data_IF_724993802347
#
_entry.id   IF_724993802347
#
_cell.length_a   1.000
_cell.length_b   1.000
_cell.length_c   1.000
_cell.angle_alpha   90.00
_cell.angle_beta   90.00
_cell.angle_gamma   90.00
#
_symmetry.space_group_name_H-M   'P 1'
#
loop_
_entity.id
_entity.type
_entity.pdbx_description
1 polymer ?
#
# COMPACT_ATOMS: atom_id res chain seq x y z
N UNK A 1 5.81 17.74 9.91
CA UNK A 1 6.15 16.25 10.23
C UNK A 1 6.78 15.32 9.24
N UNK A 2 7.66 14.98 9.62
CA UNK A 2 8.45 14.39 8.64
C UNK A 2 7.83 12.59 8.16
N UNK A 3 7.52 12.80 6.70
CA UNK A 3 6.69 11.56 5.90
C UNK A 3 7.44 10.13 6.48
N UNK A 4 6.37 9.74 6.68
CA UNK A 4 7.51 8.00 6.97
C UNK A 4 6.75 6.84 5.73
N UNK A 5 7.80 7.13 5.06
CA UNK A 5 7.86 5.82 4.12
C UNK A 5 7.61 4.73 4.48
N UNK A 6 6.71 3.94 4.30
CA UNK A 6 7.00 2.27 4.52
C UNK A 6 6.89 1.00 4.07
N UNK A 7 6.30 1.55 2.65
CA UNK A 7 6.31 0.89 1.85
C UNK A 7 6.00 1.20 -0.04
N UNK A 8 7.03 0.64 -0.86
CA UNK A 8 6.64 1.07 -2.30
C UNK A 8 5.90 0.04 -3.02
N UNK A 9 5.41 0.46 -4.05
CA UNK A 9 4.69 -0.79 -4.97
C UNK A 9 5.42 -0.03 -6.27
N UNK A 10 5.34 -0.86 -7.39
CA UNK A 10 5.44 -0.39 -9.19
C UNK A 10 4.46 -0.66 -9.74
N UNK A 11 3.22 -0.11 -10.06
CA UNK A 11 2.65 -0.21 -11.33
C UNK A 11 3.04 -0.23 -12.42
N UNK A 12 3.38 -1.62 -13.46
CA UNK A 12 3.94 -1.71 -14.04
C UNK A 12 3.26 -1.71 -15.92
N UNK A 13 1.60 -1.28 -15.37
CA UNK A 13 0.97 -1.18 -16.43
C UNK A 13 0.55 0.61 -17.29
N UNK A 14 0.68 1.26 -15.32
CA UNK A 14 0.51 2.40 -15.89
C UNK A 14 1.93 3.23 -15.85
N UNK A 15 3.19 2.79 -15.27
CA UNK A 15 4.10 3.29 -15.14
C UNK A 15 4.13 4.40 -13.89
N UNK A 16 3.88 3.57 -12.76
CA UNK A 16 3.41 4.46 -11.83
C UNK A 16 4.57 4.36 -10.73
N UNK A 17 5.22 4.81 -9.86
CA UNK A 17 5.81 4.63 -8.57
C UNK A 17 4.60 4.59 -7.37
N UNK A 18 4.25 4.14 -6.71
CA UNK A 18 3.36 4.27 -5.39
C UNK A 18 4.19 4.36 -4.16
N UNK A 19 3.94 4.63 -3.45
CA UNK A 19 4.77 4.90 -2.27
C UNK A 19 3.70 5.40 -1.26
N UNK A 20 3.42 4.59 0.52
CA UNK A 20 2.82 4.76 1.20
C UNK A 20 3.36 6.26 2.33
N UNK A 21 2.33 6.82 2.67
CA UNK A 21 2.74 8.01 3.35
C UNK A 21 1.52 8.02 4.44
N UNK A 22 1.48 9.30 5.34
CA UNK A 22 0.83 9.56 6.56
C UNK A 22 0.03 10.66 5.98
N UNK A 23 -1.25 10.82 5.35
CA UNK A 23 -1.72 12.24 6.12
C UNK A 23 -2.25 12.59 7.52
N UNK A 24 -3.38 13.57 7.08
CA UNK A 24 -3.92 14.02 8.25
C UNK A 24 -4.33 13.39 9.51
N UNK A 25 -5.28 12.44 8.96
CA UNK A 25 -6.31 12.05 9.35
C UNK A 25 -6.12 10.41 9.21
N UNK A 26 -5.73 9.98 8.09
CA UNK A 26 -5.39 8.49 7.30
C UNK A 26 -4.15 8.38 6.77
N UNK A 27 -3.91 6.63 6.69
CA UNK A 27 -2.67 6.88 5.95
C UNK A 27 -2.96 7.09 4.14
N UNK A 28 -1.99 7.59 3.68
CA UNK A 28 -1.96 7.87 2.43
C UNK A 28 -1.41 6.66 1.31
N UNK A 29 -1.83 6.95 -0.26
CA UNK A 29 -0.71 6.24 -1.08
C UNK A 29 -0.62 7.61 -2.25
N UNK A 30 0.55 7.77 -2.28
CA UNK A 30 1.32 8.45 -3.10
C UNK A 30 1.71 8.01 -4.61
N UNK A 31 1.54 8.39 -6.06
CA UNK A 31 2.10 8.33 -6.69
C UNK A 31 2.72 9.03 -7.67
N UNK A 32 4.00 8.74 -7.89
CA UNK A 32 5.08 9.09 -8.81
C UNK A 32 5.07 8.69 -10.49
N UNK A 33 4.42 9.44 -11.51
CA UNK A 33 4.90 8.71 -12.89
C UNK A 33 6.32 8.60 -12.89
N UNK A 34 6.58 7.51 -13.25
CA UNK A 34 8.00 7.49 -14.44
C UNK A 34 8.64 8.61 -15.23
N UNK A 35 7.45 9.01 -15.54
CA UNK A 35 8.12 10.42 -16.84
C UNK A 35 8.77 11.41 -15.64
N UNK A 36 8.15 11.78 -14.28
CA UNK A 36 8.37 12.84 -13.53
C UNK A 36 10.03 12.16 -12.84
N UNK A 37 10.27 10.92 -12.54
CA UNK A 37 11.07 10.90 -12.01
C UNK A 37 12.02 10.44 -12.97
N UNK A 38 11.92 10.29 -13.81
CA UNK A 38 13.03 10.57 -15.11
C UNK A 38 13.37 11.77 -15.55
N UNK A 39 12.54 12.44 -15.18
CA UNK A 39 12.80 13.90 -15.61
C UNK A 39 13.36 14.53 -14.07
N UNK A 40 13.39 13.81 -13.40
CA UNK A 40 14.11 14.21 -11.52
C UNK A 40 15.59 14.60 -11.71
N UNK A 41 16.35 16.26 -11.46
CA UNK A 41 17.23 16.28 -12.00
C UNK A 41 17.60 16.88 -9.88
N UNK A 42 19.30 16.67 -9.96
CA UNK A 42 19.80 17.03 -8.76
C UNK A 42 20.17 18.50 -9.09
N UNK A 43 20.44 19.01 -10.34
CA UNK A 43 21.29 20.10 -10.67
C UNK A 43 20.89 21.53 -10.30
N UNK A 44 19.35 21.84 -9.75
CA UNK A 44 18.88 22.52 -9.27
C UNK A 44 18.84 22.42 -8.14
N UNK A 45 19.71 21.74 -6.95
CA UNK A 45 19.76 21.83 -5.44
C UNK A 45 18.96 20.63 -5.19
N UNK A 46 19.34 20.16 -3.58
CA UNK A 46 17.92 19.22 -3.60
C UNK A 46 17.11 19.56 -2.95
N UNK A 47 16.00 18.84 -3.46
CA UNK A 47 14.61 19.48 -3.15
C UNK A 47 13.76 17.85 -3.32
N UNK A 48 12.88 17.80 -2.57
CA UNK A 48 12.40 16.43 -2.26
C UNK A 48 11.08 16.10 -4.27
N UNK A 49 11.10 15.10 -4.21
CA UNK A 49 10.40 14.87 -5.36
C UNK A 49 9.04 15.29 -4.82
N UNK A 50 8.11 15.92 -5.46
CA UNK A 50 6.44 16.08 -5.43
C UNK A 50 6.06 14.92 -6.38
N UNK A 51 4.64 14.56 -5.46
CA UNK A 51 3.84 13.78 -5.50
C UNK A 51 3.15 14.13 -6.85
N UNK A 52 2.90 13.56 -8.03
CA UNK A 52 1.36 14.21 -8.84
C UNK A 52 -0.09 13.53 -8.33
N UNK A 53 0.03 12.57 -7.30
CA UNK A 53 -1.36 11.99 -7.16
C UNK A 53 -0.77 11.71 -5.49
N UNK A 54 -2.03 11.91 -4.73
CA UNK A 54 -2.09 11.42 -3.41
C UNK A 54 -3.56 10.92 -3.09
N UNK A 55 -3.70 9.86 -2.20
CA UNK A 55 -4.95 9.18 -2.00
C UNK A 55 -5.13 9.04 -0.58
N UNK A 56 -5.94 9.50 -0.03
CA UNK A 56 -6.12 9.00 1.54
C UNK A 56 -6.81 7.71 1.42
N UNK A 57 -6.58 6.45 2.48
CA UNK A 57 -6.80 5.57 2.17
C UNK A 57 -7.87 5.04 3.68
N UNK A 58 -9.43 4.96 3.11
CA UNK A 58 -10.26 5.27 4.31
C UNK A 58 -10.11 4.16 5.11
N UNK A 59 -10.24 4.85 6.27
CA UNK A 59 -10.06 4.29 7.80
C UNK A 59 -8.49 3.77 8.02
N UNK A 60 -7.92 3.90 7.25
CA UNK A 60 -6.78 3.20 7.81
C UNK A 60 -5.81 4.18 8.32
N UNK A 61 -5.22 4.08 8.90
CA UNK A 61 -4.31 4.96 10.19
C UNK A 61 -3.15 5.01 9.83
N UNK A 62 -2.61 3.88 9.39
CA UNK A 62 -1.43 3.57 9.20
C UNK A 62 -0.71 2.60 7.84
N UNK A 63 0.00 2.80 7.32
CA UNK A 63 0.63 2.40 5.73
C UNK A 63 2.16 1.74 5.63
N UNK A 64 2.11 0.11 5.95
CA UNK A 64 3.52 0.17 6.62
C UNK A 64 4.73 -0.43 5.36
N UNK A 65 3.45 -0.96 4.41
CA UNK A 65 3.90 -1.99 3.10
C UNK A 65 2.81 -2.05 2.64
N UNK A 66 3.73 -2.27 0.96
CA UNK A 66 2.56 -1.86 -0.29
C UNK A 66 3.06 -2.98 -1.17
N UNK A 67 2.14 -3.72 -1.95
CA UNK A 67 2.66 -4.21 -3.93
C UNK A 67 1.60 -3.73 -4.30
N UNK A 68 2.07 -4.40 -5.24
CA UNK A 68 1.26 -3.72 -6.53
C UNK A 68 1.04 -5.76 -7.02
N UNK A 69 -0.27 -5.87 -7.53
CA UNK A 69 -0.56 -7.27 -8.02
C UNK A 69 -1.58 -7.34 -8.59
N UNK A 70 -1.81 -7.53 -10.49
CA UNK A 70 -2.80 -7.51 -11.20
C UNK A 70 -3.92 -6.49 -11.71
N UNK A 71 -3.50 -5.24 -11.65
CA UNK A 71 -3.93 -3.87 -11.82
C UNK A 71 -4.69 -3.46 -10.29
N UNK A 72 -3.88 -3.98 -8.92
CA UNK A 72 -4.63 -3.61 -7.76
C UNK A 72 -3.51 -3.14 -6.86
N UNK A 73 -3.66 -1.94 -6.26
CA UNK A 73 -2.31 -1.90 -4.36
C UNK A 73 -3.10 -3.05 -4.01
N UNK A 74 -1.87 -3.49 -3.17
CA UNK A 74 -2.31 -4.39 -2.06
C UNK A 74 -1.52 -3.26 -0.64
N UNK A 75 -1.83 -2.75 0.24
CA UNK A 75 -1.56 -2.61 1.34
C UNK A 75 -1.54 -2.95 2.92
N UNK A 76 -0.89 -3.03 3.67
CA UNK A 76 -0.94 -3.47 4.93
C UNK A 76 -0.35 -2.41 6.17
N UNK A 77 -0.29 -2.88 7.28
CA UNK A 77 0.58 -2.45 8.25
C UNK A 77 0.90 -2.94 9.25
N UNK A 78 1.99 -2.43 9.89
CA UNK A 78 2.93 -3.21 10.43
C UNK A 78 2.41 -3.27 12.17
N UNK A 79 1.78 -4.06 13.02
CA UNK A 79 1.81 -4.08 14.04
C UNK A 79 2.56 -5.09 15.28
N UNK A 80 2.40 -5.17 15.89
CA UNK A 80 2.90 -5.68 17.42
C UNK A 80 1.66 -6.93 18.07
N UNK A 81 0.76 -6.45 17.64
CA UNK A 81 -0.81 -7.22 17.96
C UNK A 81 -0.42 -8.93 16.86
N UNK A 82 -1.51 -9.57 17.40
CA UNK A 82 -1.39 -10.71 16.92
C UNK A 82 -2.00 -10.57 15.82
N UNK A 83 -2.57 -10.08 14.94
CA UNK A 83 -3.28 -10.18 13.70
C UNK A 83 -3.47 -8.19 13.16
N UNK A 84 -2.98 -8.08 11.85
CA UNK A 84 -2.84 -7.30 10.74
C UNK A 84 -4.20 -7.41 9.76
N UNK A 85 -4.13 -6.31 9.14
CA UNK A 85 -4.93 -6.56 7.66
C UNK A 85 -4.12 -6.25 6.43
N UNK A 86 -4.68 -6.98 5.25
CA UNK A 86 -4.31 -5.93 3.73
C UNK A 86 -5.06 -5.85 3.24
N UNK A 87 -5.19 -4.86 2.86
CA UNK A 87 -6.77 -3.78 1.74
C UNK A 87 -5.82 -3.96 0.37
N UNK A 88 -7.23 -4.31 -0.40
CA UNK A 88 -6.64 -4.09 -1.73
C UNK A 88 -7.60 -3.09 -2.05
N UNK A 89 -7.06 -2.31 -3.02
CA UNK A 89 -7.14 -0.67 -3.80
C UNK A 89 -7.34 -1.61 -5.35
N UNK A 90 -8.09 -1.05 -6.36
CA UNK A 90 -8.37 -1.18 -7.64
C UNK A 90 -7.97 -0.12 -8.03
N UNK A 91 -7.03 -0.20 -9.07
CA UNK A 91 -6.29 0.92 -10.09
C UNK A 91 -7.26 0.86 -11.48
N UNK A 92 -7.46 2.25 -11.96
CA UNK A 92 -8.04 2.29 -12.86
C UNK A 92 -7.23 2.02 -13.57
N UNK A 93 -8.02 2.09 -15.33
CA UNK A 93 -7.46 2.06 -16.73
C UNK A 93 -6.38 3.85 -17.01
N UNK A 94 -6.97 4.38 -16.45
CA UNK A 94 -5.83 5.61 -16.32
C UNK A 94 -5.10 6.00 -15.22
N UNK A 95 -4.49 4.89 -14.39
CA UNK A 95 -3.76 4.77 -13.06
C UNK A 95 -4.12 5.31 -12.10
N UNK A 96 -5.75 6.42 -11.56
CA UNK A 96 -5.91 6.77 -10.98
C UNK A 96 -6.54 5.23 -9.89
N UNK A 97 -6.55 5.73 -8.66
CA UNK A 97 -7.03 4.51 -7.54
C UNK A 97 -8.77 5.09 -7.64
N UNK A 98 -9.45 3.90 -7.73
CA UNK A 98 -11.11 3.49 -7.34
C UNK A 98 -11.28 4.42 -6.50
N UNK A 99 -12.11 5.45 -6.28
CA UNK A 99 -13.24 6.53 -5.72
C UNK A 99 -14.28 6.27 -5.43
N UNK A 100 -15.01 6.67 -4.42
CA UNK A 100 -16.15 5.97 -4.05
C UNK A 100 -16.67 7.89 -3.77
N UNK A 101 -17.32 8.56 -4.31
CA UNK A 101 -17.62 9.52 -3.86
C UNK A 101 -18.90 9.85 -2.39
N UNK A 102 -17.99 10.66 -1.58
CA UNK A 102 -19.06 10.27 -0.44
C UNK A 102 -18.64 12.34 0.08
N UNK A 103 -19.89 12.97 -0.46
CA UNK A 103 -19.74 14.24 -0.33
C UNK A 103 -19.62 14.49 1.29
N UNK A 104 -20.67 14.00 2.17
CA UNK A 104 -20.28 13.75 3.26
C UNK A 104 -19.42 13.62 4.02
N UNK A 105 -18.57 12.69 3.71
CA UNK A 105 -17.04 12.65 4.11
C UNK A 105 -15.77 13.33 4.10
N UNK A 106 -16.00 13.92 3.30
CA UNK A 106 -14.76 14.93 2.81
C UNK A 106 -15.16 16.30 3.49
N UNK A 107 -17.11 16.63 3.62
CA UNK A 107 -17.08 17.61 4.69
C UNK A 107 -16.58 17.04 6.20
N UNK A 108 -16.96 15.98 6.54
CA UNK A 108 -16.98 15.58 8.31
C UNK A 108 -15.56 15.03 8.35
N UNK A 109 -14.89 14.76 7.51
CA UNK A 109 -13.47 14.39 7.88
C UNK A 109 -12.10 15.65 7.54
N UNK A 110 -12.61 16.58 6.81
CA UNK A 110 -12.24 17.80 6.65
C UNK A 110 -10.60 17.30 5.55
N UNK A 111 -10.67 16.45 4.96
CA UNK A 111 -9.67 15.94 3.74
C UNK A 111 -9.79 16.73 2.58
N UNK A 112 -8.63 17.24 2.20
CA UNK A 112 -8.64 17.93 0.59
C UNK A 112 -8.53 16.56 -0.46
N UNK A 113 -7.51 15.44 -0.26
CA UNK A 113 -6.85 14.68 -1.09
C UNK A 113 -8.34 13.51 -1.38
N UNK A 114 -7.89 13.15 -2.84
CA UNK A 114 -9.61 11.76 -2.72
C UNK A 114 -9.25 10.87 -1.91
N UNK A 115 -10.10 10.14 -1.80
CA UNK A 115 -10.04 9.43 -1.01
C UNK A 115 -10.77 7.58 -1.60
N UNK A 116 -9.67 6.58 -1.22
CA UNK A 116 -9.53 5.55 -1.87
C UNK A 116 -9.94 4.70 -1.12
N UNK A 117 -10.72 3.95 -1.74
CA UNK A 117 -12.27 2.64 -1.04
C UNK A 117 -11.19 1.55 -1.30
N UNK A 118 -10.93 0.18 -0.22
CA UNK A 118 -11.19 -1.07 -0.31
C UNK A 118 -12.02 -1.88 -0.65
N UNK A 119 -11.57 -2.85 -1.77
CA UNK A 119 -12.84 -3.17 -2.32
C UNK A 119 -12.63 -4.75 -1.72
N UNK A 120 -11.58 -5.16 -1.29
CA UNK A 120 -12.24 -6.25 0.23
C UNK A 120 -10.96 -5.76 1.41
N UNK A 121 -10.76 -6.58 2.24
CA UNK A 121 -9.84 -7.13 3.35
C UNK A 121 -9.62 -8.57 3.93
N UNK A 122 -8.08 -8.25 4.39
CA UNK A 122 -8.04 -9.92 4.56
C UNK A 122 -6.99 -9.98 5.72
N UNK A 123 -7.51 -10.18 6.70
CA UNK A 123 -6.84 -10.63 8.17
C UNK A 123 -5.78 -11.71 7.76
N UNK A 124 -4.85 -11.25 8.43
CA UNK A 124 -3.42 -11.52 8.26
C UNK A 124 -2.79 -11.93 9.50
N UNK A 125 -1.91 -12.63 10.06
CA UNK A 125 -0.47 -12.69 11.25
C UNK A 125 0.18 -11.08 11.16
N UNK A 126 0.02 -10.74 12.61
CA UNK A 126 0.85 -9.42 12.87
C UNK A 126 2.40 -9.64 12.84
N UNK A 127 2.81 -8.10 13.27
CA UNK A 127 4.51 -8.41 12.57
C UNK A 127 5.00 -8.55 11.69
N UNK A 128 4.04 -8.60 10.05
CA UNK A 128 4.46 -8.67 8.92
C UNK A 128 5.28 -7.11 8.72
N UNK A 129 6.28 -7.24 7.78
CA UNK A 129 6.80 -6.21 7.36
C UNK A 129 7.20 -6.05 6.05
N UNK A 130 6.27 -7.14 5.02
CA UNK A 130 6.72 -6.12 3.76
C UNK A 130 5.88 -8.25 2.89
N UNK A 131 5.43 -7.77 1.58
CA UNK A 131 4.52 -8.36 0.75
C UNK A 131 4.58 -8.71 -0.51
N UNK A 132 4.48 -9.81 -1.00
CA UNK A 132 5.36 -9.82 -2.63
C UNK A 132 4.12 -10.69 -2.85
N UNK A 133 3.71 -11.02 -4.50
CA UNK A 133 3.31 -12.26 -5.09
C UNK A 133 4.30 -12.45 -6.15
N UNK A 134 4.07 -14.17 -6.25
CA UNK A 134 4.29 -14.78 -7.22
C UNK A 134 3.89 -16.20 -7.64
N UNK A 135 3.56 -15.76 -9.22
CA UNK A 135 2.33 -16.83 -9.50
C UNK A 135 1.15 -16.63 -8.92
N UNK A 136 0.09 -18.03 -7.69
CA UNK A 136 -1.17 -17.93 -7.50
C UNK A 136 -0.83 -17.65 -5.78
N UNK A 137 0.85 -17.27 -5.25
CA UNK A 137 1.35 -17.17 -3.82
C UNK A 137 1.30 -16.25 -3.53
N UNK A 138 0.75 -15.93 -2.57
CA UNK A 138 1.26 -13.96 -1.36
C UNK A 138 2.57 -14.66 -0.80
N UNK A 139 2.83 -13.92 -0.73
CA UNK A 139 4.51 -14.42 0.39
C UNK A 139 4.15 -12.89 1.46
N UNK A 140 4.46 -13.37 2.69
CA UNK A 140 4.29 -12.27 3.59
C UNK A 140 5.69 -12.54 4.54
N UNK A 141 6.63 -11.71 4.46
CA UNK A 141 7.85 -11.72 5.79
C UNK A 141 7.51 -10.74 7.13
N UNK A 142 7.82 -11.73 7.85
CA UNK A 142 7.37 -11.02 9.25
C UNK A 142 8.64 -10.98 10.15
N UNK A 143 9.05 -10.33 10.78
CA UNK A 143 10.15 -10.19 11.81
C UNK A 143 9.73 -9.37 13.03
N UNK A 144 10.08 -9.41 14.42
CA UNK A 144 10.56 -8.61 15.57
C UNK A 144 11.12 -8.54 16.33
N UNK A 145 11.92 -7.66 16.66
CA UNK A 145 12.89 -7.70 17.86
C UNK A 145 13.80 -9.07 17.47
N UNK A 146 14.13 -9.65 18.61
CA UNK A 146 15.63 -10.73 18.42
C UNK A 146 15.02 -12.05 17.84
N UNK A 147 13.64 -11.88 17.84
CA UNK A 147 13.01 -13.56 17.42
C UNK A 147 13.61 -13.46 15.99
N UNK A 148 13.14 -15.19 15.25
CA UNK A 148 13.76 -15.44 13.75
C UNK A 148 12.41 -14.82 12.94
N UNK A 149 13.43 -14.63 11.47
CA UNK A 149 12.39 -13.67 11.12
C UNK A 149 11.77 -15.05 10.09
N UNK A 150 10.36 -14.71 9.36
CA UNK A 150 10.08 -16.00 8.98
C UNK A 150 9.41 -15.62 7.76
N UNK A 151 8.96 -16.62 6.45
CA UNK A 151 8.52 -15.54 5.29
C UNK A 151 7.21 -16.56 5.16
N UNK A 152 5.97 -16.15 5.68
CA UNK A 152 4.87 -17.35 5.35
C UNK A 152 4.30 -16.66 3.92
N UNK A 153 3.93 -18.15 3.58
CA UNK A 153 3.54 -18.95 1.75
C UNK A 153 2.17 -18.75 2.38
N UNK A 154 0.97 -18.24 1.15
CA UNK A 154 -0.36 -18.46 1.35
C UNK A 154 -0.74 -18.37 0.12
N UNK A 155 -2.12 -19.75 -0.49
CA UNK A 155 -2.14 -19.86 -1.83
C UNK A 155 -3.08 -18.71 -2.13
N UNK A 156 -3.00 -17.72 -2.90
CA UNK A 156 -4.14 -16.44 -3.48
C UNK A 156 -4.63 -16.84 -4.75
N UNK A 157 -5.64 -16.33 -4.76
CA UNK A 157 -6.63 -16.17 -6.21
C UNK A 157 -7.36 -14.69 -5.73
N UNK A 158 -8.16 -14.17 -7.18
CA UNK A 158 -8.67 -13.31 -6.94
C UNK A 158 -9.72 -12.99 -6.15
N UNK A 159 -10.27 -14.15 -5.50
CA UNK A 159 -11.22 -14.21 -4.13
C UNK A 159 -10.41 -13.76 -3.03
N UNK A 160 -9.27 -13.71 -2.94
CA UNK A 160 -8.05 -13.95 -1.59
C UNK A 160 -7.31 -14.35 -1.00
N UNK A 161 -6.99 -14.86 -0.34
CA UNK A 161 -5.82 -15.34 0.55
C UNK A 161 -6.71 -17.08 0.97
N UNK A 162 -6.51 -17.98 0.12
CA UNK A 162 -7.45 -19.38 0.41
C UNK A 162 -6.92 -20.24 1.35
N UNK A 163 -5.72 -20.25 1.94
CA UNK A 163 -5.17 -21.03 2.77
C UNK A 163 -4.05 -20.91 3.03
N UNK A 164 -3.34 -21.06 4.31
CA UNK A 164 -1.90 -20.84 4.86
C UNK A 164 -1.31 -22.51 4.21
N UNK A 165 -0.45 -22.63 3.52
CA UNK A 165 0.88 -23.44 3.13
C UNK A 165 1.56 -24.00 3.80
N UNK A 166 2.54 -22.87 3.84
CA UNK A 166 4.16 -23.21 4.53
C UNK A 166 4.84 -22.09 5.57
N UNK A 167 5.03 -21.76 6.38
CA UNK A 167 6.28 -20.66 6.93
C UNK A 167 7.44 -21.62 6.80
N UNK A 168 8.62 -20.75 6.66
CA UNK A 168 9.89 -20.93 6.57
C UNK A 168 10.50 -19.69 7.05
N UNK A 169 11.25 -20.65 8.01
CA UNK A 169 11.95 -19.93 9.60
C UNK A 169 13.44 -19.48 8.72
#
# INVERSE_FOLDING_TARGET
>A
TKAHVGGMAYDTMNQILWVTGQGSTWAQANAITLSHLENYSFDDGYHPIEFDMSYNLYKIKRASFMTYHDGALFVGFFTQDNASVIEKYLINADGTLYEKEDMNLKRTVGVTDPVAYAVSMQVISGKVQGMAFYNNKILLTRSWGILPSEVQIFNYSRYGILSTSEAYK
#
